data_IF_970444473925
#
_entry.id   IF_970444473925
#
_cell.length_a   1.000
_cell.length_b   1.000
_cell.length_c   1.000
_cell.angle_alpha   90.00
_cell.angle_beta   90.00
_cell.angle_gamma   90.00
#
_symmetry.space_group_name_H-M   'P 1'
#
loop_
_entity.id
_entity.type
_entity.pdbx_description
1 polymer ?
#
# COMPACT_ATOMS: atom_id res chain seq x y z
N UNK A 1 -11.48 1.80 -1.04
CA UNK A 1 -10.00 1.60 -0.18
C UNK A 1 -9.89 0.54 0.28
N UNK A 2 -8.86 -0.61 0.26
CA UNK A 2 -8.52 -2.06 0.55
C UNK A 2 -7.54 -1.63 1.66
N UNK A 3 -6.78 -2.13 2.77
CA UNK A 3 -5.54 -2.31 3.48
C UNK A 3 -4.90 -3.48 3.43
N UNK A 4 -4.01 -3.63 2.91
CA UNK A 4 -3.57 -5.16 2.79
C UNK A 4 -3.48 -5.35 4.35
N UNK A 5 -3.20 -6.68 4.85
CA UNK A 5 -3.75 -6.89 6.70
C UNK A 5 -2.04 -7.04 6.67
N UNK A 6 -1.11 -7.35 6.14
CA UNK A 6 0.41 -7.22 6.09
C UNK A 6 1.29 -5.60 5.64
N UNK A 7 0.39 -4.72 6.02
CA UNK A 7 0.63 -3.37 5.44
C UNK A 7 2.55 -3.21 5.71
N UNK A 8 3.09 -2.51 4.68
CA UNK A 8 4.37 -2.24 5.06
C UNK A 8 4.46 -0.79 5.45
N UNK A 9 4.71 -0.73 6.57
CA UNK A 9 4.72 0.80 7.28
C UNK A 9 6.53 1.49 7.14
N UNK A 10 6.94 2.38 6.94
CA UNK A 10 7.78 3.10 7.25
C UNK A 10 7.72 3.17 8.97
N UNK A 11 9.10 3.03 9.50
CA UNK A 11 9.84 3.32 10.56
C UNK A 11 9.21 4.54 11.26
N UNK A 12 8.65 5.45 10.68
CA UNK A 12 8.01 6.70 11.15
C UNK A 12 6.94 6.49 11.56
N UNK A 13 5.93 5.48 10.94
CA UNK A 13 4.58 5.17 10.90
C UNK A 13 4.74 4.32 11.79
N UNK A 14 4.92 3.05 12.46
CA UNK A 14 4.67 1.74 13.01
C UNK A 14 3.51 2.45 14.44
N UNK A 15 3.98 3.32 15.04
CA UNK A 15 3.21 3.62 16.23
C UNK A 15 1.89 4.32 15.66
N UNK A 16 2.07 4.96 14.73
CA UNK A 16 0.58 6.04 13.88
C UNK A 16 -0.51 5.40 13.19
N UNK A 17 -0.43 3.93 12.63
CA UNK A 17 -0.77 3.05 11.28
C UNK A 17 -2.55 3.27 11.34
N UNK A 18 -3.24 3.27 12.93
CA UNK A 18 -4.05 3.34 12.72
C UNK A 18 -4.61 4.91 12.90
N UNK A 19 -4.23 5.93 13.12
CA UNK A 19 -4.25 7.59 13.14
C UNK A 19 -4.32 7.76 11.51
N UNK A 20 -3.03 6.93 10.86
CA UNK A 20 -2.68 7.65 9.34
C UNK A 20 -4.47 7.39 8.45
N UNK A 21 -4.12 5.94 8.80
CA UNK A 21 -5.53 5.49 8.06
C UNK A 21 -6.49 5.62 8.00
N UNK A 22 -7.01 6.58 8.78
CA UNK A 22 -8.11 6.89 9.47
C UNK A 22 -8.31 8.30 8.89
N UNK A 23 -7.32 8.88 8.77
CA UNK A 23 -6.98 10.61 8.12
C UNK A 23 -7.10 10.28 6.75
N UNK A 24 -6.43 9.42 6.00
CA UNK A 24 -6.38 9.18 4.64
C UNK A 24 -7.84 8.81 3.93
N UNK A 25 -8.22 8.20 5.12
CA UNK A 25 -10.38 7.93 4.87
C UNK A 25 -10.74 8.85 4.74
N UNK A 26 -10.59 9.79 6.08
CA UNK A 26 -11.69 11.04 6.03
C UNK A 26 -10.86 12.33 5.25
N UNK A 27 -10.22 11.69 3.53
CA UNK A 27 -9.80 12.93 3.48
C UNK A 27 -9.14 14.20 4.11
N UNK A 28 -8.52 13.71 5.35
CA UNK A 28 -7.47 14.76 5.99
C UNK A 28 -6.14 15.05 5.34
N UNK A 29 -5.96 15.82 4.53
CA UNK A 29 -4.77 16.34 3.91
C UNK A 29 -3.58 15.76 4.99
N UNK A 30 -3.09 14.88 4.43
CA UNK A 30 -1.64 14.31 4.49
C UNK A 30 -0.45 14.64 3.75
N UNK A 31 0.11 16.07 3.84
CA UNK A 31 1.56 16.19 3.01
C UNK A 31 2.74 15.26 3.15
N UNK A 32 3.64 15.29 2.37
CA UNK A 32 4.76 14.55 2.43
C UNK A 32 3.94 12.20 2.99
N UNK A 33 3.08 12.51 2.73
CA UNK A 33 2.37 10.89 3.01
C UNK A 33 2.42 10.57 1.56
N UNK A 34 2.80 9.30 1.00
CA UNK A 34 2.65 8.07 -0.11
C UNK A 34 2.01 7.25 0.46
N UNK A 35 1.17 6.39 -0.93
CA UNK A 35 0.29 5.68 -0.48
C UNK A 35 1.58 4.38 -1.47
N UNK A 36 1.98 3.36 -1.11
CA UNK A 36 2.28 1.88 -2.21
C UNK A 36 0.90 1.32 -2.52
N UNK A 37 0.71 1.12 -3.43
CA UNK A 37 -0.60 0.44 -4.02
C UNK A 37 -0.37 -0.45 -5.13
N UNK A 38 -1.59 -1.60 -5.06
CA UNK A 38 -1.39 -2.52 -6.56
C UNK A 38 -1.18 -1.41 -7.05
N UNK A 39 -0.98 -2.05 -8.51
CA UNK A 39 -0.78 -0.85 -10.06
C UNK A 39 -2.31 -0.54 -10.45
N UNK A 40 -2.54 0.34 -10.89
CA UNK A 40 -3.71 0.71 -11.44
C UNK A 40 -3.85 0.06 -13.00
N UNK A 41 -2.73 -0.54 -13.55
CA UNK A 41 -2.57 -1.45 -14.61
C UNK A 41 -2.11 -2.44 -14.43
N UNK A 42 -1.99 -3.45 -14.90
CA UNK A 42 -1.37 -5.00 -15.18
C UNK A 42 -0.03 -4.98 -15.27
N UNK A 43 0.92 -3.95 -16.12
CA UNK A 43 1.91 -4.47 -16.73
C UNK A 43 3.13 -3.34 -15.29
N UNK A 44 2.47 -2.77 -14.80
CA UNK A 44 3.09 -2.18 -13.33
C UNK A 44 3.54 -3.29 -12.41
N UNK A 45 4.63 -3.35 -11.42
CA UNK A 45 4.70 -3.83 -10.21
C UNK A 45 3.83 -3.16 -8.93
N UNK A 46 3.46 -2.04 -8.91
CA UNK A 46 3.48 -0.92 -7.67
C UNK A 46 3.38 0.53 -8.38
N UNK A 47 2.26 0.75 -8.10
CA UNK A 47 2.09 2.80 -7.98
C UNK A 47 2.13 3.22 -6.54
N UNK A 48 2.94 4.59 -6.59
CA UNK A 48 3.29 5.35 -5.87
C UNK A 48 2.83 6.54 -5.52
N UNK A 49 1.64 6.70 -4.84
CA UNK A 49 0.75 7.76 -5.09
C UNK A 49 0.71 8.71 -4.10
N UNK A 50 1.13 9.72 -3.77
CA UNK A 50 0.82 11.06 -3.23
C UNK A 50 -0.72 10.97 -2.24
N UNK A 51 -0.53 11.12 -1.47
CA UNK A 51 -2.20 11.20 -0.27
C UNK A 51 -2.84 12.30 -0.88
N UNK A 52 -1.91 13.77 -1.05
CA UNK A 52 -2.91 14.78 -1.40
C UNK A 52 -3.47 14.73 -2.81
N UNK A 53 -3.04 13.24 -3.61
CA UNK A 53 -3.62 13.41 -4.82
C UNK A 53 -5.06 12.48 -4.55
N UNK A 54 -5.26 11.94 -3.73
CA UNK A 54 -6.50 11.60 -3.21
C UNK A 54 -7.57 12.59 -2.57
N UNK A 55 -6.90 14.26 -2.87
CA UNK A 55 -8.12 15.07 -2.01
C UNK A 55 -8.86 15.72 -3.35
N UNK A 56 -8.56 14.62 -4.62
CA UNK A 56 -9.56 15.31 -6.09
C UNK A 56 -10.51 14.44 -5.75
N UNK A 57 -11.60 15.31 -5.96
CA UNK A 57 -13.02 15.39 -6.14
C UNK A 57 -13.19 13.70 -6.69
N UNK A 58 -12.82 13.44 -7.82
CA UNK A 58 -13.26 12.11 -8.66
C UNK A 58 -12.10 11.20 -8.66
N UNK A 59 -11.55 11.54 -7.84
CA UNK A 59 -9.83 10.32 -7.51
C UNK A 59 -10.71 8.84 -7.07
N UNK A 60 -10.68 7.70 -7.46
CA UNK A 60 -11.21 6.41 -7.22
C UNK A 60 -10.59 5.82 -6.44
N UNK A 61 -10.78 6.16 -5.28
CA UNK A 61 -10.31 5.97 -4.21
C UNK A 61 -10.78 3.90 -3.57
N UNK A 62 -12.37 3.95 -3.79
CA UNK A 62 -13.11 2.92 -3.54
C UNK A 62 -11.97 1.72 -4.05
N UNK A 63 -11.29 1.90 -5.30
CA UNK A 63 -10.76 0.39 -5.46
C UNK A 63 -8.66 0.53 -5.51
N UNK A 64 -8.95 1.39 -4.99
CA UNK A 64 -7.33 1.06 -4.03
C UNK A 64 -7.00 0.29 -3.08
N UNK A 65 -6.15 -0.60 -3.49
CA UNK A 65 -5.91 -1.74 -2.97
C UNK A 65 -4.29 -0.79 -1.99
N UNK A 66 -4.26 -1.05 -0.65
CA UNK A 66 -2.89 0.14 -0.46
C UNK A 66 -2.38 -1.27 0.46
N UNK A 67 -1.02 -1.53 0.32
CA UNK A 67 0.22 -1.96 0.37
C UNK A 67 1.29 -1.84 1.51
N UNK A 68 1.18 -0.45 1.49
CA UNK A 68 2.20 0.15 1.85
C UNK A 68 1.98 1.57 2.56
N UNK A 69 2.50 2.14 3.21
CA UNK A 69 2.76 3.52 3.55
C UNK A 69 4.17 4.59 4.16
N UNK A 70 4.58 5.45 3.37
CA UNK A 70 6.03 6.14 4.21
C UNK A 70 5.93 7.58 3.81
N UNK A 71 6.45 7.98 4.55
CA UNK A 71 6.69 9.68 4.50
C UNK A 71 8.01 10.44 3.88
N UNK A 72 7.80 10.80 2.85
CA UNK A 72 8.97 11.33 2.10
C UNK A 72 8.79 10.48 0.52
N UNK A 73 8.90 11.00 -0.41
CA UNK A 73 9.16 10.22 -1.74
C UNK A 73 10.19 9.03 -1.58
N UNK A 74 11.28 9.91 -1.79
CA UNK A 74 12.82 9.03 -1.68
C UNK A 74 12.39 7.83 -0.86
N UNK A 75 11.61 7.62 0.81
CA UNK A 75 11.88 6.37 1.43
C UNK A 75 10.70 5.59 0.94
N UNK A 76 9.63 5.94 -0.19
CA UNK A 76 8.37 5.62 -0.35
C UNK A 76 9.60 4.28 -1.36
N UNK A 77 10.03 5.29 -2.54
CA UNK A 77 10.76 4.37 -3.50
C UNK A 77 11.57 3.23 -3.17
N UNK A 78 12.61 3.43 -2.04
CA UNK A 78 13.70 2.35 -1.30
C UNK A 78 12.24 1.56 -0.56
N UNK A 79 10.75 1.83 -0.26
CA UNK A 79 9.71 0.61 -0.18
C UNK A 79 9.75 -0.17 -0.86
N UNK A 80 9.62 0.15 -2.03
CA UNK A 80 8.66 0.12 -3.32
C UNK A 80 9.62 -1.12 -4.09
N UNK A 81 11.30 -0.90 -3.96
CA UNK A 81 12.18 -1.61 -4.55
C UNK A 81 12.33 -2.40 -3.31
N UNK A 82 12.32 -2.46 -1.91
CA UNK A 82 12.07 -3.47 -1.04
C UNK A 82 11.43 -4.52 -1.11
N UNK A 83 9.17 -3.99 -1.42
CA UNK A 83 8.81 -4.80 -1.82
C UNK A 83 9.15 -5.92 -2.99
N UNK A 84 9.22 -5.10 -3.79
CA UNK A 84 9.57 -5.87 -5.03
C UNK A 84 10.89 -7.20 -4.89
N UNK A 85 11.94 -6.73 -4.26
CA UNK A 85 13.00 -7.49 -3.73
C UNK A 85 12.27 -8.63 -2.88
N UNK A 86 11.70 -8.23 -2.13
CA UNK A 86 11.40 -9.21 -0.83
C UNK A 86 10.46 -10.24 -1.87
N UNK A 87 9.39 -10.11 -2.59
CA UNK A 87 8.44 -10.78 -3.31
C UNK A 87 9.01 -11.38 -4.24
N UNK A 88 10.04 -11.18 -5.06
CA UNK A 88 11.35 -11.53 -5.85
C UNK A 88 11.97 -13.23 -5.14
N UNK A 89 12.15 -12.69 -3.81
CA UNK A 89 13.60 -13.68 -3.30
C UNK A 89 12.23 -14.81 -2.58
N UNK A 90 10.77 -14.56 -2.20
CA UNK A 90 10.14 -15.41 -1.60
C UNK A 90 9.64 -16.78 -3.02
N UNK A 91 9.29 -15.94 -3.99
CA UNK A 91 8.77 -16.58 -5.24
C UNK A 91 9.17 -17.19 -6.62
N UNK A 92 10.73 -16.10 -6.58
CA UNK A 92 11.38 -16.50 -7.83
C UNK A 92 10.77 -15.22 -9.12
N UNK A 93 9.53 -14.45 -8.81
CA UNK A 93 8.97 -13.91 -9.72
C UNK A 93 8.44 -12.50 -9.31
N UNK A 94 8.30 -11.59 -10.18
CA UNK A 94 7.75 -10.21 -9.72
C UNK A 94 6.25 -10.14 -10.13
N UNK A 95 5.67 -11.45 -9.66
CA UNK A 95 3.75 -11.32 -9.76
C UNK A 95 3.47 -10.53 -8.08
N UNK A 96 4.01 -9.13 -8.07
CA UNK A 96 3.41 -8.77 -6.79
C UNK A 96 1.79 -8.50 -6.49
N UNK A 97 0.88 -8.40 -7.33
CA UNK A 97 -0.49 -8.64 -7.17
C UNK A 97 -0.83 -9.95 -6.53
N UNK A 98 -0.63 -10.90 -7.76
CA UNK A 98 -1.07 -11.96 -7.24
C UNK A 98 -0.25 -12.66 -6.05
N UNK A 99 0.80 -12.70 -5.59
CA UNK A 99 1.29 -12.70 -4.07
C UNK A 99 0.86 -12.26 -3.06
N UNK A 100 0.46 -10.70 -2.76
CA UNK A 100 -0.45 -9.68 -2.01
C UNK A 100 -1.96 -10.21 -1.69
N UNK A 101 -2.55 -10.55 -2.81
CA UNK A 101 -3.79 -10.84 -2.93
C UNK A 101 -4.06 -12.40 -2.28
N UNK A 102 -2.97 -13.22 -2.44
CA UNK A 102 -2.92 -14.91 -2.10
C UNK A 102 -2.68 -14.95 -0.54
N UNK A 103 -1.54 -14.02 -0.64
CA UNK A 103 -1.67 -13.41 1.49
C UNK A 103 -3.18 -12.86 1.76
N UNK A 104 -3.47 -12.02 1.43
CA UNK A 104 -4.82 -11.40 1.75
C UNK A 104 -5.91 -12.46 2.01
N UNK A 105 -5.86 -13.22 1.24
CA UNK A 105 -6.75 -14.00 0.95
C UNK A 105 -6.75 -15.33 2.50
N UNK A 106 -5.47 -15.98 2.78
CA UNK A 106 -5.06 -17.04 3.52
C UNK A 106 -5.57 -16.36 5.01
N UNK A 107 -5.11 -14.70 5.21
CA UNK A 107 -5.38 -14.39 6.40
C UNK A 107 -6.95 -13.92 6.56
N UNK A 108 -7.35 -13.90 5.65
CA UNK A 108 -9.04 -13.83 5.54
C UNK A 108 -9.67 -15.17 6.51
N UNK A 109 -9.36 -15.82 5.48
CA UNK A 109 -9.87 -17.13 6.16
C UNK A 109 -9.49 -17.91 7.55
N UNK A 110 -8.01 -17.33 7.99
CA UNK A 110 -7.27 -17.68 9.74
C UNK A 110 -8.20 -16.51 10.40
N UNK A 111 -9.06 -15.69 10.10
CA UNK A 111 -9.80 -14.88 11.20
C UNK A 111 -11.47 -15.48 11.01
N UNK A 112 -12.22 -15.89 10.02
CA UNK A 112 -13.46 -16.43 10.35
C UNK A 112 -12.96 -17.49 10.58
N UNK A 113 -12.38 -18.27 11.05
CA UNK A 113 -11.81 -19.67 11.76
C UNK A 113 -11.96 -19.87 13.34
#
# INVERSE_FOLDING_TARGET
MHWYSNLYLGERLKNQEAKVKSRVERNVPQPSLYLLTLPSNEENLLDIIPATDLLQKAYPKKELFIIGLEKGYDAALEMSAAIVNDIYHKTGTFEVRKFVLKQQTRKNTEMET
#
